data_IF_746248845761
#
_entry.id   IF_746248845761
#
_cell.length_a   1.000
_cell.length_b   1.000
_cell.length_c   1.000
_cell.angle_alpha   90.00
_cell.angle_beta   90.00
_cell.angle_gamma   90.00
#
_symmetry.space_group_name_H-M   'P 1'
#
loop_
_entity.id
_entity.type
_entity.pdbx_description
1 polymer ?
#
# COMPACT_ATOMS: atom_id res chain seq x y z
N UNK A 1 -35.67 26.55 -12.72
CA UNK A 1 -34.01 26.48 -11.54
C UNK A 1 -34.31 27.72 -9.99
N UNK A 2 -34.94 28.69 -10.71
CA UNK A 2 -34.88 29.77 -9.44
C UNK A 2 -36.14 29.18 -8.27
N UNK A 3 -37.01 28.33 -8.36
CA UNK A 3 -37.85 28.12 -7.73
C UNK A 3 -37.37 26.90 -6.72
N UNK A 4 -36.44 26.06 -7.05
CA UNK A 4 -35.81 25.61 -6.29
C UNK A 4 -34.58 25.90 -5.27
N UNK A 5 -34.34 27.26 -5.54
CA UNK A 5 -33.56 27.57 -4.67
C UNK A 5 -34.47 28.52 -3.63
N UNK A 6 -35.23 28.76 -4.15
CA UNK A 6 -36.15 28.96 -2.81
C UNK A 6 -36.65 28.11 -1.83
N UNK A 7 -37.02 27.43 -2.28
CA UNK A 7 -37.66 25.83 -1.60
C UNK A 7 -36.50 25.47 -0.31
N UNK A 8 -35.09 25.68 -1.00
CA UNK A 8 -33.82 25.13 -0.12
C UNK A 8 -34.13 26.18 1.51
N UNK A 9 -34.05 27.56 0.70
CA UNK A 9 -33.89 28.72 1.52
C UNK A 9 -34.84 28.20 3.37
N UNK A 10 -36.40 27.76 2.68
CA UNK A 10 -37.33 27.71 3.66
C UNK A 10 -37.35 26.61 4.58
N UNK A 11 -36.68 25.69 4.33
CA UNK A 11 -36.44 24.54 5.61
C UNK A 11 -34.98 24.60 6.14
N UNK A 12 -34.62 25.44 6.55
CA UNK A 12 -33.55 25.15 7.77
C UNK A 12 -33.60 25.42 9.55
N UNK A 13 -33.39 24.92 9.90
CA UNK A 13 -33.66 24.91 11.50
C UNK A 13 -32.73 26.24 11.78
N UNK A 14 -33.56 27.06 12.78
CA UNK A 14 -32.59 27.77 13.33
C UNK A 14 -31.60 27.25 14.38
N UNK A 15 -30.29 26.92 13.60
CA UNK A 15 -29.32 27.26 14.91
C UNK A 15 -28.89 28.31 14.61
N UNK A 16 -27.99 28.32 15.60
CA UNK A 16 -27.02 29.92 16.14
C UNK A 16 -25.90 30.42 14.73
N UNK A 17 -26.13 31.56 14.66
CA UNK A 17 -25.76 32.16 13.60
C UNK A 17 -24.79 32.07 13.14
N UNK A 18 -23.87 32.09 14.11
CA UNK A 18 -22.50 31.23 13.90
C UNK A 18 -22.27 29.37 12.80
N UNK A 19 -23.02 28.97 13.10
CA UNK A 19 -23.49 27.26 12.66
C UNK A 19 -23.93 27.41 11.03
N UNK A 20 -24.90 28.55 11.03
CA UNK A 20 -25.61 28.94 9.83
C UNK A 20 -24.37 29.77 9.03
N UNK A 21 -23.59 30.31 9.58
CA UNK A 21 -22.42 31.19 8.19
C UNK A 21 -21.43 30.10 7.86
N UNK A 22 -21.19 29.05 8.61
CA UNK A 22 -20.24 27.76 8.41
C UNK A 22 -20.40 27.27 7.42
N UNK A 23 -22.36 26.87 7.35
CA UNK A 23 -22.58 25.70 7.01
C UNK A 23 -22.73 26.25 5.17
N UNK A 24 -23.36 27.85 5.14
CA UNK A 24 -23.33 28.70 4.04
C UNK A 24 -21.93 28.42 3.10
N UNK A 25 -20.90 28.84 3.95
CA UNK A 25 -19.71 29.42 3.32
C UNK A 25 -19.03 28.01 2.74
N UNK A 26 -18.99 26.43 3.10
CA UNK A 26 -18.64 25.41 3.08
C UNK A 26 -19.62 24.90 1.66
N UNK A 27 -21.79 25.28 1.42
CA UNK A 27 -21.90 25.35 0.21
C UNK A 27 -21.52 25.85 -0.58
N UNK A 28 -21.10 27.10 -0.22
CA UNK A 28 -20.95 28.08 -1.32
C UNK A 28 -19.12 27.84 -2.13
N UNK A 29 -18.35 27.08 -1.43
CA UNK A 29 -17.20 26.90 -1.68
C UNK A 29 -17.41 25.64 -2.62
N UNK A 30 -18.11 24.58 -2.13
CA UNK A 30 -18.28 23.16 -2.84
C UNK A 30 -19.18 23.69 -4.34
N UNK A 31 -19.76 25.12 -4.22
CA UNK A 31 -20.65 25.36 -5.56
C UNK A 31 -19.91 25.90 -6.65
N UNK A 32 -19.02 26.65 -5.58
CA UNK A 32 -17.92 27.20 -6.53
C UNK A 32 -16.80 26.62 -7.50
N UNK A 33 -16.25 25.41 -6.66
CA UNK A 33 -15.50 24.36 -7.50
C UNK A 33 -16.10 23.64 -8.47
N UNK A 34 -17.13 23.05 -8.17
CA UNK A 34 -18.17 22.40 -9.21
C UNK A 34 -18.42 23.18 -10.65
N UNK A 35 -18.53 24.85 -10.24
CA UNK A 35 -19.11 25.82 -11.19
C UNK A 35 -18.08 26.33 -12.20
N UNK A 36 -16.80 26.45 -11.48
CA UNK A 36 -15.00 26.49 -11.75
C UNK A 36 -14.93 25.32 -12.88
N UNK A 37 -15.26 24.21 -11.89
CA UNK A 37 -15.04 22.58 -12.93
C UNK A 37 -15.25 22.74 -14.34
N UNK A 38 -16.99 22.92 -14.13
CA UNK A 38 -17.87 23.07 -15.25
C UNK A 38 -17.32 24.06 -16.32
N UNK A 39 -17.30 25.20 -15.80
CA UNK A 39 -16.71 26.34 -16.67
C UNK A 39 -15.74 26.24 -17.37
N UNK A 40 -14.97 25.28 -16.84
CA UNK A 40 -13.08 25.52 -17.37
C UNK A 40 -12.85 23.63 -17.23
N UNK A 41 -13.51 22.86 -18.10
CA UNK A 41 -13.67 21.53 -18.50
C UNK A 41 -11.72 20.92 -18.78
N UNK A 42 -11.23 19.79 -18.39
CA UNK A 42 -9.95 19.75 -18.24
C UNK A 42 -9.82 19.36 -20.01
N UNK A 43 -8.60 19.35 -20.05
CA UNK A 43 -8.12 19.06 -21.71
C UNK A 43 -7.43 17.41 -21.41
N UNK A 44 -8.17 16.47 -21.49
CA UNK A 44 -7.57 14.83 -21.32
C UNK A 44 -6.05 14.94 -21.90
N UNK A 45 -6.25 14.90 -23.28
CA UNK A 45 -4.38 14.95 -24.08
C UNK A 45 -3.93 15.56 -23.28
N UNK A 46 -3.95 16.85 -23.11
CA UNK A 46 -3.09 17.93 -22.17
C UNK A 46 -2.61 17.39 -20.56
N UNK A 47 -3.54 16.85 -19.68
CA UNK A 47 -3.17 16.39 -19.03
C UNK A 47 -2.55 15.16 -19.09
N UNK A 48 -3.02 14.32 -19.77
CA UNK A 48 -1.69 13.21 -20.18
C UNK A 48 -0.51 13.36 -20.13
N UNK A 49 -0.25 13.97 -21.12
CA UNK A 49 1.13 14.65 -21.30
C UNK A 49 1.54 15.14 -20.61
N UNK A 50 1.19 16.42 -19.65
CA UNK A 50 1.44 16.72 -18.43
C UNK A 50 2.00 15.82 -17.41
N UNK A 51 1.28 14.64 -17.28
CA UNK A 51 1.49 13.17 -16.47
C UNK A 51 3.05 12.99 -16.49
N UNK A 52 2.74 12.61 -18.16
CA UNK A 52 3.82 11.70 -18.90
C UNK A 52 5.13 12.70 -18.72
N UNK A 53 5.23 13.82 -18.70
CA UNK A 53 6.52 14.37 -18.79
C UNK A 53 7.12 14.73 -17.93
N UNK A 54 5.72 14.32 -16.30
CA UNK A 54 6.49 14.48 -14.91
C UNK A 54 6.76 13.57 -14.93
N UNK A 55 6.54 12.17 -15.30
CA UNK A 55 6.93 10.84 -15.16
C UNK A 55 8.52 10.36 -15.91
N UNK A 56 8.85 11.60 -16.22
CA UNK A 56 10.30 11.77 -17.36
C UNK A 56 11.50 11.90 -16.28
N UNK A 57 10.82 12.26 -15.12
CA UNK A 57 12.13 13.30 -13.98
C UNK A 57 12.36 12.11 -13.12
N UNK A 58 13.49 11.63 -13.34
CA UNK A 58 14.48 10.58 -12.84
C UNK A 58 14.05 10.42 -11.39
N UNK A 59 14.19 12.14 -10.77
CA UNK A 59 13.39 11.92 -9.21
C UNK A 59 12.18 11.48 -8.83
N UNK A 60 11.44 11.59 -9.50
CA UNK A 60 9.69 11.11 -9.35
C UNK A 60 9.58 9.45 -9.93
N UNK A 61 10.37 9.11 -11.13
CA UNK A 61 10.04 7.80 -11.63
C UNK A 61 11.20 6.83 -10.26
N UNK A 62 11.94 7.26 -9.74
CA UNK A 62 12.64 6.53 -8.38
C UNK A 62 11.48 6.57 -7.59
N UNK A 63 10.84 7.11 -7.34
CA UNK A 63 9.78 6.94 -6.10
C UNK A 63 8.07 6.68 -6.60
N UNK A 64 8.57 5.90 -8.03
CA UNK A 64 7.18 5.83 -8.52
C UNK A 64 6.06 4.54 -8.04
N UNK A 65 6.63 3.64 -7.79
CA UNK A 65 6.34 2.69 -7.77
C UNK A 65 6.78 1.98 -6.23
N UNK A 66 5.65 1.51 -4.93
CA UNK A 66 6.29 0.74 -3.95
C UNK A 66 6.06 -0.54 -4.50
N UNK A 67 7.46 -1.28 -3.25
CA UNK A 67 7.77 -2.45 -3.64
C UNK A 67 7.69 -2.94 -2.11
N UNK A 68 7.14 -4.23 -1.60
CA UNK A 68 7.35 -5.19 -0.64
C UNK A 68 7.13 -6.49 -0.89
N UNK A 69 7.76 -7.56 -0.06
CA UNK A 69 7.25 -8.64 0.02
C UNK A 69 6.19 -8.97 0.91
N UNK A 70 5.58 -10.19 0.17
CA UNK A 70 4.29 -10.82 1.11
C UNK A 70 4.17 -11.86 0.99
N UNK A 71 4.36 -12.52 1.73
CA UNK A 71 4.48 -14.58 1.37
C UNK A 71 5.53 -15.03 0.46
N UNK A 72 6.84 -14.85 0.35
CA UNK A 72 7.87 -14.69 -1.03
C UNK A 72 7.39 -14.25 -2.04
N UNK A 73 6.25 -13.39 -2.43
CA UNK A 73 6.09 -12.97 -3.52
C UNK A 73 6.62 -11.20 -3.52
N UNK A 74 6.69 -10.79 -4.62
CA UNK A 74 6.92 -8.89 -4.77
C UNK A 74 5.02 -8.69 -4.97
N UNK A 75 5.27 -7.40 -3.93
CA UNK A 75 3.52 -6.44 -4.26
C UNK A 75 4.01 -5.46 -4.51
N UNK A 76 3.75 -4.86 -5.42
CA UNK A 76 4.13 -3.89 -6.18
C UNK A 76 2.86 -3.27 -6.95
N UNK A 77 3.05 -1.55 -7.07
CA UNK A 77 1.60 -0.58 -7.31
C UNK A 77 2.21 0.82 -6.79
N UNK A 78 1.63 1.94 -7.97
CA UNK A 78 2.27 3.23 -8.17
C UNK A 78 1.58 3.59 -6.85
N UNK A 79 2.79 4.11 -6.68
CA UNK A 79 2.65 5.14 -5.06
C UNK A 79 1.92 6.20 -4.74
N UNK A 80 1.98 6.88 -3.71
CA UNK A 80 1.19 7.83 -3.27
C UNK A 80 1.74 9.01 -4.12
N UNK A 81 3.17 8.94 -4.29
CA UNK A 81 4.00 9.93 -4.81
C UNK A 81 3.42 10.09 -6.42
N UNK A 82 3.31 9.14 -7.10
CA UNK A 82 2.84 9.01 -8.39
C UNK A 82 1.79 9.75 -8.44
N UNK A 83 0.53 8.94 -7.39
CA UNK A 83 -0.56 9.28 -7.11
C UNK A 83 -0.94 10.49 -7.35
N UNK A 84 -0.32 11.75 -6.30
CA UNK A 84 -0.06 12.89 -6.01
C UNK A 84 0.23 13.94 -7.43
N UNK A 85 1.31 13.15 -8.05
CA UNK A 85 1.28 13.69 -9.44
C UNK A 85 0.62 13.36 -10.46
N UNK A 86 -0.11 12.42 -10.91
CA UNK A 86 -1.40 12.38 -11.29
C UNK A 86 -2.78 12.87 -11.23
N UNK A 87 -2.88 13.58 -9.57
CA UNK A 87 -4.17 14.02 -9.66
C UNK A 87 -3.78 15.78 -9.45
N UNK A 88 -2.04 16.49 -9.22
CA UNK A 88 -1.56 17.39 -9.71
C UNK A 88 -1.90 17.73 -11.18
N UNK A 89 -2.15 16.76 -12.20
CA UNK A 89 -2.31 16.83 -13.52
C UNK A 89 -3.30 16.85 -13.94
N UNK A 90 -4.41 16.29 -13.68
CA UNK A 90 -5.23 15.29 -14.42
C UNK A 90 -6.18 16.56 -14.12
N UNK A 91 -6.48 17.40 -13.43
CA UNK A 91 -6.94 19.27 -13.39
C UNK A 91 -8.30 18.19 -12.60
N UNK A 92 -8.91 19.82 -12.26
CA UNK A 92 -10.26 19.77 -11.33
C UNK A 92 -10.55 18.62 -10.48
N UNK A 93 -9.54 18.40 -9.03
CA UNK A 93 -9.63 16.90 -8.53
C UNK A 93 -9.58 17.99 -7.28
N UNK A 94 -10.48 17.26 -6.44
CA UNK A 94 -10.08 17.57 -4.58
C UNK A 94 -9.80 15.91 -4.15
N UNK A 95 -8.54 16.00 -3.09
CA UNK A 95 -8.10 15.39 -2.99
C UNK A 95 -7.44 15.02 -1.25
N UNK A 96 -7.97 13.95 -0.45
CA UNK A 96 -6.73 14.39 0.87
C UNK A 96 -7.58 13.39 1.96
N UNK A 97 -6.99 13.81 2.99
CA UNK A 97 -7.70 13.07 4.84
C UNK A 97 -7.91 13.93 5.12
N UNK A 98 -9.12 13.45 6.22
CA UNK A 98 -9.48 14.79 7.25
C UNK A 98 -9.98 13.35 8.61
N UNK A 99 -9.01 13.76 9.90
CA UNK A 99 -9.34 13.48 10.73
C UNK A 99 -11.11 13.38 11.21
N UNK A 100 -11.69 12.88 11.18
CA UNK A 100 -13.04 13.10 11.83
C UNK A 100 -13.13 13.08 12.92
N UNK A 101 -12.72 12.15 13.85
CA UNK A 101 -12.58 12.12 15.27
C UNK A 101 -11.41 11.30 16.21
N UNK A 102 -10.83 12.35 17.25
CA UNK A 102 -9.72 11.33 17.23
C UNK A 102 -10.25 11.06 19.00
N UNK A 103 -9.98 9.61 19.61
CA UNK A 103 -10.67 9.42 20.94
C UNK A 103 -9.21 8.66 21.34
N UNK A 104 -9.54 8.21 23.01
CA UNK A 104 -8.28 7.78 23.55
C UNK A 104 -7.96 6.12 22.81
N UNK A 105 -7.00 6.04 21.92
CA UNK A 105 -6.37 4.60 21.80
C UNK A 105 -6.75 4.16 20.19
N UNK A 106 -7.43 5.46 19.74
CA UNK A 106 -7.80 5.43 18.05
C UNK A 106 -8.17 6.42 17.41
N UNK A 107 -7.96 7.01 16.24
CA UNK A 107 -8.44 8.19 15.22
C UNK A 107 -9.71 7.60 14.16
N UNK A 108 -10.36 8.11 13.90
CA UNK A 108 -11.48 8.15 12.64
C UNK A 108 -11.19 8.92 11.77
N UNK A 109 -10.16 8.65 10.80
CA UNK A 109 -10.32 9.56 9.58
C UNK A 109 -10.74 9.38 8.18
N UNK A 110 -10.95 10.09 7.48
CA UNK A 110 -11.33 9.68 6.10
C UNK A 110 -10.45 10.29 4.48
N UNK A 111 -10.12 8.92 4.13
CA UNK A 111 -9.38 9.84 2.52
C UNK A 111 -10.35 9.47 1.62
N UNK A 112 -10.68 10.61 0.64
CA UNK A 112 -11.18 10.71 -0.48
C UNK A 112 -10.67 11.53 -1.32
N UNK A 113 -10.95 11.33 -2.43
CA UNK A 113 -10.34 11.87 -4.26
C UNK A 113 -12.23 12.20 -4.76
N UNK A 114 -12.07 13.43 -5.22
CA UNK A 114 -13.61 13.82 -5.71
C UNK A 114 -13.13 14.35 -7.47
N UNK A 115 -13.79 14.09 -8.37
CA UNK A 115 -13.51 14.58 -9.50
C UNK A 115 -14.66 15.84 -9.88
N UNK A 116 -14.23 16.91 -9.74
CA UNK A 116 -15.02 17.85 -9.81
C UNK A 116 -15.97 18.43 -11.32
N UNK A 117 -15.38 18.19 -11.90
CA UNK A 117 -15.95 18.08 -13.25
C UNK A 117 -17.14 16.61 -13.71
N UNK A 118 -16.48 15.56 -13.28
CA UNK A 118 -17.20 14.48 -13.30
C UNK A 118 -18.34 14.10 -12.48
N UNK A 119 -18.25 14.81 -11.17
CA UNK A 119 -18.67 14.29 -10.04
C UNK A 119 -18.82 12.92 -9.26
N UNK A 120 -17.85 12.32 -9.79
CA UNK A 120 -17.24 10.88 -9.23
C UNK A 120 -16.57 11.16 -8.29
N UNK A 121 -16.94 10.52 -6.93
CA UNK A 121 -16.58 10.66 -5.57
C UNK A 121 -16.11 9.33 -5.15
N UNK A 122 -14.47 9.01 -4.21
CA UNK A 122 -14.21 8.18 -3.33
C UNK A 122 -13.92 8.47 -2.39
N UNK A 123 -14.63 7.76 -1.59
CA UNK A 123 -14.54 7.91 -0.42
C UNK A 123 -13.79 6.55 0.64
N UNK A 124 -13.25 6.88 1.67
CA UNK A 124 -12.78 5.87 2.97
C UNK A 124 -12.36 6.22 4.05
N UNK A 125 -13.71 6.38 4.96
CA UNK A 125 -13.54 5.92 6.02
C UNK A 125 -12.68 4.80 7.18
N UNK A 126 -12.21 5.16 8.05
CA UNK A 126 -11.29 4.05 8.44
C UNK A 126 -10.72 4.57 10.18
N UNK A 127 -10.59 3.36 10.60
CA UNK A 127 -10.11 3.50 12.37
C UNK A 127 -8.61 3.16 11.96
N UNK A 128 -7.94 3.97 12.43
CA UNK A 128 -6.82 3.73 13.01
C UNK A 128 -6.58 3.43 14.80
N UNK A 129 -5.95 2.76 15.23
CA UNK A 129 -5.55 1.79 16.53
C UNK A 129 -4.39 2.54 16.66
N UNK A 130 -3.91 3.53 18.16
CA UNK A 130 -2.76 4.43 18.30
C UNK A 130 -2.01 3.19 19.09
N UNK A 131 -1.67 1.87 18.06
CA UNK A 131 -0.26 0.84 18.38
C UNK A 131 0.15 0.11 17.39
N UNK A 132 1.75 -0.26 17.61
CA UNK A 132 2.45 -0.34 16.56
C UNK A 132 2.20 -2.40 17.10
N UNK A 133 2.15 -2.93 15.60
CA UNK A 133 2.81 -3.81 16.07
C UNK A 133 4.38 -4.77 15.40
N UNK A 134 5.47 -4.96 16.46
CA UNK A 134 6.57 -5.21 15.75
C UNK A 134 7.29 -6.28 16.75
N UNK A 135 7.84 -7.10 16.33
CA UNK A 135 8.05 -8.53 16.36
C UNK A 135 7.29 -9.34 17.54
N UNK A 136 6.12 -9.92 16.97
CA UNK A 136 4.93 -10.39 17.90
C UNK A 136 4.31 -9.42 19.18
N UNK A 137 5.08 -8.57 19.33
CA UNK A 137 4.62 -7.54 20.56
C UNK A 137 3.61 -6.09 20.10
N UNK A 138 2.44 -6.18 20.72
CA UNK A 138 1.33 -4.56 20.42
C UNK A 138 2.46 -3.54 21.19
N UNK A 139 2.67 -2.89 20.98
CA UNK A 139 2.95 -1.25 21.39
C UNK A 139 2.00 -0.25 21.41
N UNK A 140 1.64 -0.04 22.54
CA UNK A 140 0.44 1.37 22.63
C UNK A 140 1.40 2.19 22.31
N UNK A 141 0.77 2.97 21.11
CA UNK A 141 1.73 4.69 21.26
C UNK A 141 0.56 5.57 22.36
N UNK A 142 1.67 6.44 22.45
CA UNK A 142 0.96 7.74 23.51
C UNK A 142 1.51 9.13 23.36
N UNK A 143 2.69 8.91 22.48
CA UNK A 143 2.92 10.39 21.88
C UNK A 143 2.26 10.94 20.90
N UNK A 144 1.70 11.88 20.90
CA UNK A 144 1.12 12.79 19.97
C UNK A 144 1.38 12.80 18.31
N UNK A 145 3.09 13.04 18.31
CA UNK A 145 3.60 12.96 16.99
C UNK A 145 3.94 11.51 16.51
N UNK A 146 3.80 10.49 17.18
CA UNK A 146 4.06 9.43 16.57
C UNK A 146 2.56 8.82 16.40
N UNK A 147 1.40 9.16 16.66
CA UNK A 147 -0.12 8.86 16.52
C UNK A 147 -0.63 9.91 15.54
N UNK A 148 0.15 11.06 15.29
CA UNK A 148 -0.04 11.43 14.28
C UNK A 148 0.94 11.59 12.95
N UNK A 149 1.73 10.69 12.93
CA UNK A 149 2.43 10.35 11.54
C UNK A 149 1.80 9.07 11.21
N UNK A 150 1.46 8.19 12.48
CA UNK A 150 0.46 6.79 12.14
C UNK A 150 -0.41 7.09 11.33
N UNK A 151 -1.35 7.65 11.71
CA UNK A 151 -2.70 8.34 11.01
C UNK A 151 -2.08 8.83 9.44
N UNK A 152 -1.43 10.15 9.40
CA UNK A 152 -1.16 10.34 8.57
C UNK A 152 -0.68 9.67 7.76
N UNK A 153 0.27 8.19 7.65
CA UNK A 153 0.37 6.95 7.05
C UNK A 153 -0.58 6.21 6.30
N UNK A 154 -1.45 5.83 7.44
CA UNK A 154 -2.93 5.34 6.83
C UNK A 154 -3.60 6.11 5.97
N UNK A 155 -3.29 7.33 6.24
CA UNK A 155 -4.06 8.09 5.54
C UNK A 155 -3.83 8.35 3.69
N UNK A 156 -2.46 8.37 3.62
CA UNK A 156 -1.80 8.19 2.74
C UNK A 156 -1.75 7.41 1.55
N UNK A 157 -1.94 5.88 2.25
CA UNK A 157 -2.34 5.04 1.46
C UNK A 157 -3.97 4.58 0.86
N UNK A 158 -4.62 5.24 1.91
CA UNK A 158 -6.00 5.26 1.63
C UNK A 158 -6.25 6.58 0.10
N UNK A 159 -5.59 7.47 0.54
CA UNK A 159 -5.73 8.79 -0.10
C UNK A 159 -5.10 8.03 -1.75
N UNK A 160 -3.93 7.73 -1.65
CA UNK A 160 -3.81 6.92 -2.94
C UNK A 160 -4.75 6.19 -4.05
N UNK A 161 -5.33 5.10 -2.68
CA UNK A 161 -6.21 4.22 -3.57
C UNK A 161 -7.85 5.18 -3.74
N UNK A 162 -7.96 6.29 -3.14
CA UNK A 162 -8.98 7.16 -3.50
C UNK A 162 -8.59 7.74 -5.07
N UNK A 163 -7.26 8.50 -5.57
CA UNK A 163 -7.24 8.70 -6.40
C UNK A 163 -6.92 8.13 -7.77
N UNK A 164 -6.56 6.49 -7.34
CA UNK A 164 -6.19 5.71 -8.37
C UNK A 164 -7.54 4.91 -8.72
N UNK A 165 -8.36 5.41 -8.11
CA UNK A 165 -10.01 4.98 -7.89
C UNK A 165 -10.80 5.92 -8.74
N UNK A 166 -10.36 7.28 -9.10
CA UNK A 166 -10.89 8.31 -10.14
C UNK A 166 -10.29 8.46 -11.34
N UNK A 167 -8.86 8.27 -11.20
CA UNK A 167 -8.24 8.04 -12.71
C UNK A 167 -8.25 6.90 -13.24
N UNK A 168 -8.73 7.16 -14.67
CA UNK A 168 -8.30 5.66 -15.54
C UNK A 168 -7.20 5.21 -15.72
N UNK A 169 -7.69 3.90 -15.52
CA UNK A 169 -6.56 2.89 -14.98
C UNK A 169 -5.29 3.12 -16.42
N UNK A 170 -5.81 3.07 -17.21
CA UNK A 170 -4.64 3.14 -19.20
C UNK A 170 -3.71 4.55 -18.51
N UNK A 171 -4.60 5.39 -17.81
CA UNK A 171 -3.40 6.59 -17.39
C UNK A 171 -2.75 6.10 -16.31
N UNK A 172 -3.12 6.02 -15.17
CA UNK A 172 -2.19 5.07 -14.42
C UNK A 172 -0.48 4.45 -15.34
N UNK A 173 -1.35 3.43 -15.75
CA UNK A 173 -0.28 2.27 -16.33
C UNK A 173 0.77 3.27 -17.12
N UNK A 174 0.10 4.08 -18.20
CA UNK A 174 1.08 4.62 -19.26
C UNK A 174 2.07 5.47 -18.16
N UNK A 175 1.94 6.01 -16.85
CA UNK A 175 2.57 6.46 -16.49
C UNK A 175 3.36 5.93 -15.49
N UNK A 176 3.06 4.66 -15.28
CA UNK A 176 4.28 3.79 -14.39
C UNK A 176 5.34 3.42 -15.66
N UNK A 177 4.71 3.01 -16.68
CA UNK A 177 5.80 3.02 -18.15
C UNK A 177 6.74 3.72 -18.56
N UNK A 178 6.20 4.65 -18.33
CA UNK A 178 7.10 6.10 -18.52
C UNK A 178 7.85 6.25 -17.63
N UNK A 179 7.67 5.85 -16.04
CA UNK A 179 9.03 6.13 -15.23
C UNK A 179 9.48 4.84 -15.34
N UNK A 180 8.81 3.95 -15.42
CA UNK A 180 10.10 2.26 -15.89
C UNK A 180 11.16 2.85 -16.79
N UNK A 181 10.32 3.18 -17.71
CA UNK A 181 11.39 4.21 -19.37
C UNK A 181 12.71 4.70 -18.86
N UNK A 182 12.00 5.38 -18.05
CA UNK A 182 13.17 6.87 -17.46
C UNK A 182 14.08 6.09 -16.24
N UNK A 183 13.73 5.35 -15.67
CA UNK A 183 14.82 4.42 -14.78
C UNK A 183 15.37 3.79 -16.11
N UNK A 184 15.21 2.95 -16.77
CA UNK A 184 15.43 2.30 -18.15
C UNK A 184 16.82 3.01 -18.05
N UNK A 185 16.71 4.12 -18.66
CA UNK A 185 17.51 5.38 -19.36
C UNK A 185 17.74 4.78 -20.79
N UNK A 186 19.25 5.70 -21.60
CA UNK A 186 19.82 5.04 -22.57
C UNK A 186 20.55 3.56 -22.78
N UNK A 187 20.19 3.02 -21.71
CA UNK A 187 21.54 1.53 -21.66
C UNK A 187 21.19 1.00 -22.61
N UNK A 188 22.11 -0.02 -23.53
CA UNK A 188 21.90 -0.80 -24.37
C UNK A 188 21.54 -1.87 -23.79
N UNK A 189 22.28 -2.25 -22.38
CA UNK A 189 22.50 -3.49 -21.60
C UNK A 189 20.69 -4.13 -21.20
N UNK A 190 20.30 -5.36 -21.45
CA UNK A 190 19.24 -5.97 -20.67
C UNK A 190 19.44 -5.70 -19.18
N UNK A 191 18.10 -5.83 -18.74
CA UNK A 191 18.11 -5.75 -17.09
C UNK A 191 18.75 -6.61 -16.41
N UNK A 192 18.31 -8.00 -16.78
CA UNK A 192 19.39 -9.16 -16.32
C UNK A 192 20.38 -9.33 -16.26
N UNK A 193 21.23 -8.62 -17.28
CA UNK A 193 22.84 -8.53 -17.05
C UNK A 193 23.35 -7.12 -16.23
N UNK A 194 22.08 -6.03 -16.18
CA UNK A 194 22.65 -5.12 -15.41
C UNK A 194 22.35 -5.71 -13.84
N UNK A 195 21.61 -6.57 -13.32
CA UNK A 195 21.60 -7.06 -12.30
C UNK A 195 22.62 -8.12 -12.10
N UNK A 196 22.89 -8.80 -12.82
CA UNK A 196 23.99 -9.58 -12.72
C UNK A 196 25.45 -8.78 -12.09
N UNK A 197 25.44 -8.06 -13.10
CA UNK A 197 26.19 -7.18 -12.72
C UNK A 197 26.51 -6.40 -11.29
N UNK A 198 25.37 -6.27 -11.28
CA UNK A 198 25.57 -5.31 -9.74
C UNK A 198 25.44 -6.35 -8.55
N UNK A 199 24.52 -7.42 -8.74
CA UNK A 199 25.50 -9.08 -8.09
C UNK A 199 27.12 -8.97 -7.55
N UNK A 200 27.51 -8.84 -8.74
CA UNK A 200 29.15 -9.51 -8.96
C UNK A 200 30.00 -8.34 -7.90
N UNK A 201 29.36 -7.15 -7.90
CA UNK A 201 29.93 -5.86 -7.15
C UNK A 201 29.92 -6.26 -5.69
N UNK A 202 28.70 -6.42 -5.67
CA UNK A 202 28.25 -6.99 -3.80
C UNK A 202 29.25 -7.91 -3.61
N UNK A 203 30.22 -8.67 -4.06
CA UNK A 203 31.06 -9.51 -3.98
C UNK A 203 32.52 -9.37 -3.20
N UNK A 204 32.56 -8.16 -3.79
CA UNK A 204 34.02 -7.21 -2.96
C UNK A 204 33.37 -6.95 -1.33
N UNK A 205 32.19 -6.83 -0.99
CA UNK A 205 31.58 -6.90 0.56
C UNK A 205 31.63 -8.10 1.55
N UNK A 206 31.83 -9.18 0.47
CA UNK A 206 31.14 -10.71 1.11
C UNK A 206 29.78 -10.73 1.14
N UNK A 207 28.95 -9.80 0.43
CA UNK A 207 27.52 -9.91 0.29
C UNK A 207 27.60 -10.78 -0.74
N UNK A 208 26.22 -12.33 -0.34
CA UNK A 208 26.06 -13.09 -1.64
C UNK A 208 24.62 -12.77 -2.35
N UNK A 209 24.49 -13.41 -3.01
CA UNK A 209 23.15 -13.61 -3.58
C UNK A 209 21.99 -13.97 -2.67
N UNK A 210 22.06 -14.56 -1.99
CA UNK A 210 21.04 -15.17 -1.09
C UNK A 210 21.27 -14.16 -0.04
N UNK A 211 21.87 -14.01 0.77
CA UNK A 211 21.98 -12.37 1.38
C UNK A 211 20.76 -11.30 1.05
N UNK A 212 21.47 -10.41 -0.49
CA UNK A 212 20.63 -10.17 -1.14
C UNK A 212 19.10 -10.37 -1.12
N UNK A 213 18.55 -11.39 -1.78
CA UNK A 213 17.02 -12.19 -1.51
C UNK A 213 17.04 -12.00 -0.41
N UNK A 214 17.19 -12.42 0.40
CA UNK A 214 16.60 -12.50 2.09
C UNK A 214 16.19 -11.00 2.20
N UNK A 215 16.98 -9.67 2.19
CA UNK A 215 16.71 -8.11 2.28
C UNK A 215 15.62 -8.04 1.68
N UNK A 216 15.62 -8.73 -0.06
CA UNK A 216 14.36 -8.19 -0.90
C UNK A 216 13.37 -9.24 0.02
N UNK A 217 13.29 -10.42 0.26
CA UNK A 217 12.21 -11.34 0.43
C UNK A 217 11.92 -11.92 -0.56
N UNK A 218 12.34 -12.03 -1.74
CA UNK A 218 11.99 -12.46 -3.18
C UNK A 218 13.10 -12.67 -3.79
N UNK A 219 13.36 -13.97 -4.55
CA UNK A 219 14.64 -14.34 -5.64
C UNK A 219 14.75 -13.15 -6.59
N UNK A 220 15.92 -12.89 -6.99
CA UNK A 220 16.48 -12.12 -8.42
C UNK A 220 16.22 -12.31 -9.45
N UNK A 221 15.64 -13.41 -9.54
CA UNK A 221 15.16 -13.13 -11.53
C UNK A 221 13.74 -12.63 -11.35
N UNK A 222 13.19 -12.19 -10.36
CA UNK A 222 11.61 -11.14 -10.18
C UNK A 222 12.37 -9.74 -9.95
N UNK A 223 13.63 -9.50 -9.87
CA UNK A 223 13.84 -7.90 -10.27
C UNK A 223 13.48 -6.92 -10.74
N UNK A 224 13.15 -5.74 -10.61
CA UNK A 224 12.97 -4.46 -11.50
C UNK A 224 13.98 -3.72 -11.79
N UNK A 225 13.48 -2.76 -12.47
CA UNK A 225 14.67 -1.60 -12.73
C UNK A 225 14.40 -0.81 -11.02
N UNK A 226 13.61 -0.83 -10.51
CA UNK A 226 12.93 -0.18 -8.89
C UNK A 226 14.10 -1.09 -8.10
N UNK A 227 14.17 -2.07 -7.96
CA UNK A 227 15.40 -3.31 -7.44
C UNK A 227 16.55 -2.63 -7.65
N UNK A 228 17.40 -2.91 -9.04
CA UNK A 228 18.05 -2.47 -9.57
C UNK A 228 18.84 -0.95 -9.18
N UNK A 229 17.90 0.12 -8.71
CA UNK A 229 17.98 1.68 -8.95
C UNK A 229 18.34 1.76 -7.07
N UNK A 230 17.63 0.26 -5.98
CA UNK A 230 17.73 0.23 -4.28
C UNK A 230 19.16 -0.21 -4.42
N UNK A 231 19.35 -1.08 -4.87
CA UNK A 231 20.93 -2.10 -5.09
C UNK A 231 22.09 -0.82 -5.29
N UNK A 232 21.90 -0.34 -6.54
CA UNK A 232 22.63 0.76 -6.77
C UNK A 232 23.16 1.80 -5.63
N UNK A 233 21.68 2.48 -4.97
CA UNK A 233 22.25 2.74 -3.69
C UNK A 233 22.89 2.35 -2.52
N UNK A 234 22.34 1.22 -2.17
CA UNK A 234 23.27 0.31 -1.34
C UNK A 234 24.51 0.52 -1.41
N UNK A 235 24.86 0.13 -2.63
CA UNK A 235 26.19 -0.36 -3.09
C UNK A 235 26.89 1.02 -2.89
N UNK A 236 26.55 2.26 -3.26
CA UNK A 236 27.34 3.84 -3.23
C UNK A 236 27.16 3.75 -1.80
N UNK A 237 26.13 3.34 -1.03
CA UNK A 237 26.17 3.52 0.67
C UNK A 237 27.63 2.86 1.18
N UNK A 238 27.83 1.91 0.56
CA UNK A 238 28.91 0.75 1.12
C UNK A 238 30.68 1.93 0.21
N UNK A 239 30.40 1.71 -0.81
CA UNK A 239 31.54 2.27 -1.76
C UNK A 239 32.12 3.65 -1.02
N UNK A 240 30.91 4.68 -0.24
CA UNK A 240 31.60 5.71 0.30
C UNK A 240 31.92 5.88 1.84
N UNK A 241 31.51 4.38 2.45
CA UNK A 241 31.61 4.07 3.78
C UNK A 241 30.84 5.03 4.78
N UNK A 242 29.65 4.82 4.50
CA UNK A 242 28.68 5.64 5.27
C UNK A 242 27.79 4.42 5.30
N UNK A 243 28.02 3.03 5.46
CA UNK A 243 27.29 2.19 5.99
C UNK A 243 28.21 0.86 5.79
N UNK A 244 28.07 -0.23 6.36
CA UNK A 244 28.44 -1.58 6.33
C UNK A 244 27.66 -2.28 5.92
N UNK A 245 28.22 -3.69 5.23
CA UNK A 245 27.21 -4.50 4.92
C UNK A 245 26.34 -4.90 6.01
N UNK A 246 26.94 -5.17 7.36
CA UNK A 246 25.85 -5.95 8.38
C UNK A 246 24.56 -4.85 8.77
N UNK A 247 24.29 -3.86 8.08
CA UNK A 247 23.55 -2.49 8.12
C UNK A 247 22.22 -2.83 7.54
N UNK A 248 22.63 -3.32 6.49
CA UNK A 248 21.66 -3.76 5.63
C UNK A 248 21.26 -5.38 5.11
N UNK A 249 22.33 -6.10 5.56
CA UNK A 249 21.94 -7.93 4.89
C UNK A 249 22.13 -8.62 6.55
N UNK A 250 21.67 -9.37 6.84
CA UNK A 250 21.86 -10.49 7.83
C UNK A 250 22.70 -11.54 7.41
N UNK A 251 23.79 -11.67 7.87
CA UNK A 251 24.81 -13.00 7.82
C UNK A 251 24.12 -14.23 8.24
N UNK A 252 23.52 -14.23 9.00
CA UNK A 252 22.60 -15.76 8.89
C UNK A 252 21.28 -15.98 8.12
N UNK A 253 21.48 -15.56 6.68
CA UNK A 253 20.45 -15.46 5.69
C UNK A 253 20.26 -17.41 5.10
N UNK A 254 21.75 -17.41 5.36
CA UNK A 254 22.27 -19.11 4.82
C UNK A 254 21.77 -20.22 5.86
N UNK A 255 21.16 -19.48 7.02
CA UNK A 255 20.92 -20.98 8.09
C UNK A 255 19.71 -20.81 8.56
N UNK A 256 18.77 -19.96 7.58
CA UNK A 256 16.91 -19.49 7.93
C UNK A 256 16.78 -20.62 6.85
N UNK A 257 17.24 -20.96 5.39
CA UNK A 257 16.74 -21.69 4.18
C UNK A 257 16.80 -23.11 4.39
N UNK A 258 17.78 -23.61 5.39
CA UNK A 258 17.92 -25.10 5.55
C UNK A 258 17.75 -25.20 6.34
N UNK A 259 16.66 -24.95 7.59
CA UNK A 259 16.08 -24.72 8.24
C UNK A 259 14.20 -25.52 7.82
N UNK A 260 13.89 -24.79 6.73
CA UNK A 260 12.80 -24.50 6.32
C UNK A 260 12.34 -25.75 4.99
N UNK A 261 13.49 -26.71 4.97
CA UNK A 261 13.03 -27.61 4.47
C UNK A 261 12.61 -28.72 4.52
N UNK A 262 11.22 -29.17 4.28
CA UNK A 262 10.04 -30.01 4.95
C UNK A 262 10.57 -31.16 4.15
N UNK A 263 11.81 -31.99 4.27
CA UNK A 263 12.45 -33.19 3.74
C UNK A 263 12.56 -34.04 4.76
N UNK A 264 12.51 -33.74 6.33
CA UNK A 264 13.04 -34.81 7.42
C UNK A 264 11.86 -35.49 7.81
N UNK A 265 10.33 -34.38 7.85
CA UNK A 265 9.24 -35.34 8.24
C UNK A 265 8.85 -36.29 7.41
N UNK A 266 9.63 -36.53 6.43
CA UNK A 266 8.78 -37.94 5.57
C UNK A 266 9.82 -39.41 5.31
N UNK A 267 10.82 -39.59 6.25
CA UNK A 267 11.23 -40.36 6.40
C UNK A 267 11.20 -41.36 7.83
N UNK A 268 10.38 -40.85 8.85
CA UNK A 268 9.99 -41.40 10.61
C UNK A 268 8.51 -42.29 10.63
N UNK A 269 8.05 -42.23 8.98
CA UNK A 269 6.62 -42.99 9.35
C UNK A 269 7.32 -44.57 8.56
N UNK A 270 7.81 -45.63 9.10
CA UNK A 270 8.40 -46.48 8.68
C UNK A 270 8.80 -47.70 9.65
N UNK A 271 7.29 -48.23 10.39
CA UNK A 271 7.21 -49.65 11.41
C UNK A 271 6.21 -50.42 10.69
N UNK A 272 6.65 -51.67 10.79
CA UNK A 272 5.77 -52.76 10.05
C UNK A 272 5.22 -53.22 10.95
N UNK A 273 4.32 -54.55 10.79
CA UNK A 273 2.82 -54.71 11.12
C UNK A 273 2.98 -55.46 12.10
N UNK A 274 2.42 -55.69 13.17
CA UNK A 274 1.90 -57.19 13.90
C UNK A 274 0.74 -57.54 13.66
N UNK A 275 0.11 -58.56 13.52
CA UNK A 275 -1.36 -59.29 12.92
C UNK A 275 -1.78 -59.73 14.86
N UNK A 276 -2.82 -60.13 14.82
CA UNK A 276 -3.84 -61.02 15.50
C UNK A 276 -4.71 -60.67 16.84
N UNK A 277 -5.85 -60.29 16.25
CA UNK A 277 -7.08 -61.19 17.13
C UNK A 277 -7.92 -61.02 18.40
N UNK A 278 -8.10 -60.20 18.66
CA UNK A 278 -10.42 -61.13 18.30
C UNK A 278 -11.14 -60.32 19.20
N UNK A 279 -12.10 -59.93 18.66
CA UNK A 279 -13.51 -60.17 19.74
C UNK A 279 -14.64 -58.95 19.61
N UNK A 280 -15.64 -58.96 19.01
CA UNK A 280 -17.14 -58.78 19.30
C UNK A 280 -17.83 -56.99 19.39
N UNK A 281 -18.39 -57.24 18.16
CA UNK A 281 -19.94 -56.93 18.07
C UNK A 281 -20.73 -55.77 19.47
N UNK A 282 -21.55 -55.25 19.50
CA UNK A 282 -22.83 -54.70 18.84
C UNK A 282 -22.93 -53.17 19.27
N UNK A 283 -23.34 -53.01 18.29
CA UNK A 283 -24.96 -51.73 18.20
C UNK A 283 -25.10 -50.46 18.80
N UNK A 284 -25.44 -49.52 18.44
CA UNK A 284 -25.68 -47.81 18.55
C UNK A 284 -27.23 -47.70 19.30
N UNK A 285 -26.71 -46.81 19.73
CA UNK A 285 -28.19 -45.70 19.75
C UNK A 285 -27.83 -44.28 20.40
N UNK A 286 -28.18 -43.21 19.65
CA UNK A 286 -28.56 -41.52 19.74
C UNK A 286 -27.59 -40.93 20.97
N UNK A 287 -27.58 -39.45 20.42
CA UNK A 287 -27.84 -38.84 21.05
C UNK A 287 -28.31 -37.84 22.08
N UNK A 288 -27.43 -37.66 23.04
CA UNK A 288 -27.60 -35.67 23.43
C UNK A 288 -26.67 -34.95 23.80
N UNK A 289 -26.56 -34.42 23.30
CA UNK A 289 -26.56 -32.67 23.97
C UNK A 289 -25.43 -32.52 24.85
N UNK A 290 -24.58 -31.78 24.88
CA UNK A 290 -23.92 -30.68 26.06
C UNK A 290 -23.27 -29.33 25.21
N UNK A 291 -23.64 -28.37 25.31
CA UNK A 291 -23.25 -26.63 24.52
C UNK A 291 -22.32 -26.10 25.57
N UNK A 292 -21.36 -26.06 24.82
CA UNK A 292 -20.37 -24.83 25.05
C UNK A 292 -19.56 -24.47 24.34
N UNK A 293 -20.36 -22.94 23.36
CA UNK A 293 -19.61 -22.14 22.78
C UNK A 293 -18.90 -21.74 23.13
N UNK A 294 -17.30 -21.95 22.28
CA UNK A 294 -16.48 -20.71 22.43
C UNK A 294 -16.58 -20.35 20.25
N UNK A 295 -16.88 -18.47 20.90
CA UNK A 295 -16.71 -18.10 20.13
C UNK A 295 -15.48 -17.90 19.18
N UNK A 296 -15.51 -18.60 17.64
CA UNK A 296 -14.89 -18.19 16.87
C UNK A 296 -14.37 -16.66 16.77
N UNK A 297 -13.74 -15.68 17.05
CA UNK A 297 -13.75 -14.90 16.17
C UNK A 297 -13.22 -15.31 15.19
N UNK A 298 -13.74 -15.05 14.00
CA UNK A 298 -13.09 -14.92 12.47
C UNK A 298 -12.32 -13.64 12.04
N UNK A 299 -11.01 -13.73 11.99
CA UNK A 299 -10.21 -12.52 11.81
C UNK A 299 -10.53 -12.39 10.39
N UNK A 300 -11.26 -11.16 10.40
CA UNK A 300 -11.04 -10.41 8.89
C UNK A 300 -9.74 -9.89 8.31
N UNK A 301 -9.46 -10.83 7.71
CA UNK A 301 -8.19 -10.41 6.96
C UNK A 301 -8.19 -9.26 5.83
N UNK A 302 -7.78 -7.97 6.62
CA UNK A 302 -7.28 -7.15 5.51
C UNK A 302 -7.15 -7.67 4.00
N UNK A 303 -8.02 -7.80 3.39
CA UNK A 303 -7.76 -8.55 1.49
C UNK A 303 -6.73 -7.25 0.97
N UNK A 304 -5.91 -7.98 0.55
CA UNK A 304 -4.70 -7.25 -0.25
C UNK A 304 -5.85 -6.27 -1.41
N UNK A 305 -5.74 -5.45 -1.95
CA UNK A 305 -6.50 -4.59 -2.03
C UNK A 305 -5.48 -4.31 -3.92
N UNK A 306 -5.79 -4.80 -5.06
CA UNK A 306 -4.87 -4.43 -5.86
C UNK A 306 -4.58 -3.38 -6.70
#
# INVERSE_FOLDING_TARGET
MNELIQDYQSQQPQGGTLAQASSSREMEEVKGQIFMAKQFPRNIFQSEQRILDNCKRESLAKQAVYQYPRGGTKVEGPSIRLAEVLAQNWGNLAFGVKELEQREGESVAMAYAWDLETNVRQEKIFTVKHSRKAKGSIQKLTDPRDIYELVANNGARRVRACILGIIPGDIVDKAVDQCTDTLRGNGDKPLKERISNALNLFKQYRVTQDMIEDKFGYDAGAFTEYDLVELVKIYNSLKDGMSKPDDWFDKDAKKRRSDNSLEDDLKNSGEKPSENNKGKQTDGKAVKSDDSSKDVQVEEGELPFV
#
